data_IF_647549120300
#
_entry.id   IF_647549120300
#
_cell.length_a   1.000
_cell.length_b   1.000
_cell.length_c   1.000
_cell.angle_alpha   90.00
_cell.angle_beta   90.00
_cell.angle_gamma   90.00
#
_symmetry.space_group_name_H-M   'P 1'
#
loop_
_entity.id
_entity.type
_entity.pdbx_description
1 polymer ?
#
# COMPACT_ATOMS: atom_id res chain seq x y z
N UNK A 1 -11.14 -7.53 -19.88
CA UNK A 1 -10.69 -8.07 -18.98
C UNK A 1 -9.24 -8.41 -18.87
N UNK A 2 -8.38 -9.15 -20.09
CA UNK A 2 -6.96 -9.52 -19.54
C UNK A 2 -6.04 -8.44 -19.34
N UNK A 3 -6.44 -7.10 -19.58
CA UNK A 3 -5.07 -6.28 -19.38
C UNK A 3 -5.41 -5.89 -17.78
N UNK A 4 -6.73 -5.98 -17.34
CA UNK A 4 -7.07 -5.73 -16.55
C UNK A 4 -6.46 -6.28 -15.04
N UNK A 5 -5.86 -7.77 -15.41
CA UNK A 5 -5.80 -8.61 -14.86
C UNK A 5 -4.18 -9.05 -14.95
N UNK A 6 -3.68 -9.11 -15.98
CA UNK A 6 -2.31 -8.45 -16.30
C UNK A 6 -1.79 -7.38 -15.26
N UNK A 7 -2.46 -6.14 -15.48
CA UNK A 7 -2.39 -4.88 -14.39
C UNK A 7 -2.25 -5.19 -12.45
N UNK A 8 -3.38 -6.35 -12.23
CA UNK A 8 -3.34 -6.27 -11.33
C UNK A 8 -2.23 -7.65 -10.43
N UNK A 9 -1.62 -8.52 -11.70
CA UNK A 9 -0.33 -9.24 -11.14
C UNK A 9 0.88 -8.74 -11.18
N UNK A 10 1.07 -7.75 -11.73
CA UNK A 10 2.16 -6.27 -11.79
C UNK A 10 1.92 -5.82 -10.66
N UNK A 11 0.96 -5.15 -10.03
CA UNK A 11 0.97 -4.33 -9.03
C UNK A 11 1.12 -5.43 -7.45
N UNK A 12 0.69 -6.84 -8.04
CA UNK A 12 0.59 -7.54 -6.89
C UNK A 12 2.51 -7.80 -6.40
N UNK A 13 2.77 -8.50 -7.38
CA UNK A 13 4.40 -8.46 -7.90
C UNK A 13 5.04 -7.63 -6.97
N UNK A 14 4.92 -6.11 -7.00
CA UNK A 14 5.75 -5.04 -6.64
C UNK A 14 5.08 -5.09 -5.05
N UNK A 15 3.87 -5.42 -4.43
CA UNK A 15 3.28 -5.47 -3.65
C UNK A 15 3.88 -6.49 -2.53
N UNK A 16 4.40 -7.14 -3.01
CA UNK A 16 4.92 -8.31 -2.50
C UNK A 16 6.45 -7.96 -2.06
N UNK A 17 6.70 -7.68 -2.93
CA UNK A 17 8.69 -6.86 -2.48
C UNK A 17 7.93 -5.69 -1.18
N UNK A 18 7.34 -5.11 -1.51
CA UNK A 18 7.09 -4.32 -0.04
C UNK A 18 6.52 -4.94 1.17
N UNK A 19 5.72 -6.29 1.07
CA UNK A 19 5.44 -7.21 2.17
C UNK A 19 6.24 -7.78 2.85
N UNK A 20 7.55 -8.06 2.11
CA UNK A 20 9.30 -8.78 2.81
C UNK A 20 9.58 -7.79 3.67
N UNK A 21 9.93 -6.62 2.60
CA UNK A 21 10.85 -5.37 3.21
C UNK A 21 10.56 -5.11 4.59
N UNK A 22 9.05 -4.94 4.78
CA UNK A 22 8.39 -4.48 5.78
C UNK A 22 8.50 -5.97 7.04
N UNK A 23 8.64 -6.79 6.91
CA UNK A 23 7.96 -7.93 8.06
C UNK A 23 9.33 -7.68 8.67
N UNK A 24 10.25 -7.10 9.06
CA UNK A 24 10.74 -6.71 10.54
C UNK A 24 10.95 -5.03 10.84
N UNK A 25 9.93 -4.20 10.11
CA UNK A 25 9.84 -3.01 9.76
C UNK A 25 8.88 -2.13 9.70
N UNK A 26 9.09 -0.99 10.75
CA UNK A 26 7.65 -0.13 10.45
C UNK A 26 7.12 0.85 9.54
N UNK A 27 8.33 0.78 8.80
CA UNK A 27 8.07 2.00 7.09
C UNK A 27 10.28 1.06 6.41
N UNK A 28 9.82 2.04 5.34
CA UNK A 28 10.62 1.04 4.27
C UNK A 28 12.13 1.41 4.50
N UNK A 29 12.52 2.62 4.75
CA UNK A 29 13.48 3.05 5.47
C UNK A 29 13.97 2.32 6.73
N UNK A 30 13.21 1.62 7.81
CA UNK A 30 13.10 1.31 8.95
C UNK A 30 12.13 1.73 10.02
N UNK A 31 12.42 2.64 10.90
CA UNK A 31 11.73 3.25 12.60
C UNK A 31 11.24 4.14 12.07
N UNK A 32 11.54 5.35 11.13
CA UNK A 32 10.62 6.44 10.94
C UNK A 32 10.08 6.64 9.19
N UNK A 33 8.89 7.30 9.56
CA UNK A 33 8.32 7.88 8.14
C UNK A 33 9.40 8.93 7.18
N UNK A 34 9.65 8.24 6.03
CA UNK A 34 10.29 9.30 4.91
C UNK A 34 9.61 9.45 4.22
N UNK A 35 10.25 9.75 3.09
CA UNK A 35 9.61 9.79 1.61
C UNK A 35 9.02 8.77 0.81
N UNK A 36 9.67 7.52 1.44
CA UNK A 36 8.96 6.25 0.61
C UNK A 36 7.75 6.19 1.24
N UNK A 37 7.16 6.61 1.92
CA UNK A 37 6.08 6.14 2.72
C UNK A 37 5.38 6.83 2.20
N UNK A 38 5.23 8.32 1.57
CA UNK A 38 4.96 9.66 0.84
C UNK A 38 4.81 8.83 -0.69
N UNK A 39 5.24 8.73 -1.33
CA UNK A 39 5.11 8.30 -2.34
C UNK A 39 4.06 6.97 -3.21
N UNK A 40 4.64 5.97 -2.19
CA UNK A 40 3.75 4.45 -1.90
C UNK A 40 2.54 4.51 -1.29
N UNK A 41 2.29 5.41 -0.28
CA UNK A 41 1.28 5.64 0.52
C UNK A 41 -0.03 6.42 -0.43
N UNK A 42 0.30 6.62 -1.50
CA UNK A 42 -0.70 7.28 -2.56
C UNK A 42 -0.67 6.14 -3.18
N UNK A 43 -0.40 5.19 -3.69
CA UNK A 43 -0.82 3.77 -4.62
C UNK A 43 -1.50 2.94 -3.28
N UNK A 44 -1.09 2.08 -1.99
CA UNK A 44 -1.45 1.76 -1.28
C UNK A 44 -3.08 1.74 -0.85
N UNK A 45 -3.14 3.18 -1.00
CA UNK A 45 -4.81 3.21 -0.31
C UNK A 45 -5.69 2.41 -1.82
N UNK A 46 -5.32 3.36 -3.03
CA UNK A 46 -5.51 2.53 -4.12
C UNK A 46 -5.72 1.04 -4.18
N UNK A 47 -5.11 0.69 -3.96
CA UNK A 47 -4.73 -0.78 -3.94
C UNK A 47 -5.90 -1.80 -2.77
N UNK A 48 -6.13 -1.42 -1.33
CA UNK A 48 -6.47 -1.40 -0.76
C UNK A 48 -8.48 -1.68 -1.25
N UNK A 49 -8.32 -0.11 -1.89
CA UNK A 49 -9.91 0.34 -2.37
C UNK A 49 -11.04 -0.14 -3.58
N UNK A 50 -9.79 -0.55 -4.36
CA UNK A 50 -10.25 -1.46 -5.63
C UNK A 50 -10.89 -2.53 -5.40
N UNK A 51 -12.43 -2.97 -6.00
CA UNK A 51 -12.60 -3.98 -6.07
C UNK A 51 -12.02 -5.45 -6.93
N UNK A 52 -11.12 -5.74 -6.03
CA UNK A 52 -10.25 -6.38 -7.08
C UNK A 52 -9.97 -7.96 -5.68
N UNK A 53 -9.80 -9.06 -6.25
CA UNK A 53 -9.45 -10.01 -5.40
C UNK A 53 -7.57 -10.03 -4.69
N UNK A 54 -7.29 -10.43 -3.50
CA UNK A 54 -6.15 -9.98 -3.43
C UNK A 54 -5.63 -11.11 -2.11
N UNK A 55 -4.31 -11.69 -2.45
CA UNK A 55 -3.93 -12.78 -1.66
C UNK A 55 -3.49 -11.81 -0.01
N UNK A 56 -3.15 -12.45 1.27
CA UNK A 56 -3.24 -11.99 1.98
C UNK A 56 -1.73 -11.57 2.24
N UNK A 57 -1.66 -10.21 2.34
CA UNK A 57 -0.26 -9.42 2.57
C UNK A 57 0.00 -8.59 3.98
N UNK A 58 0.15 -9.35 4.92
CA UNK A 58 0.28 -9.04 6.23
C UNK A 58 0.91 -8.19 6.99
N UNK A 59 1.97 -7.47 6.47
CA UNK A 59 3.06 -6.29 6.39
C UNK A 59 2.76 -5.08 5.74
N UNK A 60 1.95 -5.35 4.44
CA UNK A 60 1.81 -4.65 3.97
C UNK A 60 0.40 -4.12 4.31
N UNK A 61 -0.68 -5.00 4.93
CA UNK A 61 -1.95 -4.16 5.56
C UNK A 61 -1.83 -3.72 7.09
N UNK A 62 -0.93 -3.99 8.00
CA UNK A 62 -0.08 -3.68 9.11
C UNK A 62 0.26 -2.01 8.73
N UNK A 63 1.25 -1.87 7.93
CA UNK A 63 1.86 -0.86 7.08
C UNK A 63 0.92 -0.08 6.53
N UNK A 64 -0.21 -0.32 5.92
CA UNK A 64 -1.22 0.61 5.29
C UNK A 64 -1.98 1.38 6.73
N UNK A 65 -2.17 0.49 7.73
CA UNK A 65 -3.50 0.71 8.69
C UNK A 65 -2.57 2.08 9.58
N UNK A 66 -1.08 1.53 9.84
CA UNK A 66 -0.77 2.87 10.35
C UNK A 66 -0.27 4.14 9.31
N UNK A 67 -0.46 4.16 8.46
CA UNK A 67 -0.75 5.13 7.39
C UNK A 67 -1.91 5.80 7.70
N UNK A 68 -2.88 4.88 7.65
CA UNK A 68 -4.26 5.54 7.65
C UNK A 68 -3.74 6.13 8.63
N UNK A 69 -3.67 5.99 10.22
CA UNK A 69 -3.78 7.05 11.10
C UNK A 69 -3.10 8.33 11.37
N UNK A 70 -2.32 8.64 10.42
CA UNK A 70 -1.69 9.70 10.45
C UNK A 70 -2.99 11.09 9.64
N UNK A 71 -3.25 11.80 10.10
CA UNK A 71 -3.96 13.03 9.59
C UNK A 71 -3.23 13.39 8.29
N UNK A 72 -2.66 13.89 7.73
CA UNK A 72 -2.42 14.43 6.80
C UNK A 72 -2.95 12.97 5.53
N UNK A 73 -2.32 11.76 5.83
CA UNK A 73 -2.73 10.24 4.69
C UNK A 73 -4.18 11.03 4.91
N UNK A 74 -5.40 10.37 5.94
CA UNK A 74 -6.82 10.70 6.23
C UNK A 74 -6.94 12.15 4.97
N UNK A 75 -6.41 13.24 5.00
CA UNK A 75 -7.04 14.26 4.47
C UNK A 75 -6.56 14.32 2.90
N UNK A 76 -5.08 14.27 2.85
CA UNK A 76 -5.12 14.49 1.56
C UNK A 76 -4.90 12.84 0.08
N UNK A 77 -5.10 11.80 1.09
CA UNK A 77 -5.10 10.31 0.04
C UNK A 77 -6.16 9.35 0.13
N UNK A 78 -6.82 9.53 1.90
CA UNK A 78 -8.08 8.68 2.17
C UNK A 78 -9.34 9.30 1.10
N UNK A 79 -9.72 9.80 0.30
CA UNK A 79 -10.55 10.38 -0.54
C UNK A 79 -11.34 9.69 -1.39
N UNK A 80 -12.58 9.76 -1.18
CA UNK A 80 -13.25 8.74 -2.58
C UNK A 80 -12.30 8.68 -4.11
N UNK A 81 -12.02 7.54 -4.27
CA UNK A 81 -11.93 7.24 -5.68
C UNK A 81 -12.99 7.50 -6.33
N UNK A 82 -12.65 8.10 -7.56
CA UNK A 82 -13.70 8.35 -8.70
C UNK A 82 -13.08 8.22 -9.77
#
# INVERSE_FOLDING_TARGET
>A
QAAIEAARRRALTAWMIVDDELKDRAYLSGAELTLAEIVLGTQIYRWFSFPIERPQLDNLRAWYDRLRQRPGFKTHIETAIT
#
